data_IF_234824015242
#
_entry.id   IF_234824015242
#
_cell.length_a   1.000
_cell.length_b   1.000
_cell.length_c   1.000
_cell.angle_alpha   90.00
_cell.angle_beta   90.00
_cell.angle_gamma   90.00
#
_symmetry.space_group_name_H-M   'P 1'
#
loop_
_entity.id
_entity.type
_entity.pdbx_description
1 polymer ?
#
# COMPACT_ATOMS: atom_id res chain seq x y z
N UNK A 1 0.02 26.79 0.09
CA UNK A 1 0.78 26.07 0.88
C UNK A 1 -0.18 25.32 1.99
N UNK A 2 -0.35 23.91 1.49
CA UNK A 2 -1.14 23.07 2.50
C UNK A 2 -0.67 23.08 4.01
N UNK A 3 -2.27 23.24 4.36
CA UNK A 3 -1.89 22.80 6.33
C UNK A 3 -0.94 21.41 7.01
N UNK A 4 -1.10 20.57 6.15
CA UNK A 4 -0.44 19.18 6.02
C UNK A 4 0.68 18.86 4.99
N UNK A 5 1.48 18.79 5.77
CA UNK A 5 3.48 18.65 5.04
C UNK A 5 3.54 17.06 4.47
N UNK A 6 2.70 16.15 4.87
CA UNK A 6 2.73 14.88 4.40
C UNK A 6 1.65 13.50 5.04
N UNK A 7 2.41 12.57 4.82
CA UNK A 7 1.47 11.29 5.10
C UNK A 7 2.57 10.13 6.20
N UNK A 8 1.98 10.71 7.43
CA UNK A 8 2.50 9.87 8.49
C UNK A 8 2.96 8.07 8.77
N UNK A 9 1.23 8.18 9.18
CA UNK A 9 1.43 6.07 9.03
C UNK A 9 -0.16 5.99 8.75
N UNK A 10 0.29 4.71 8.49
CA UNK A 10 -1.47 4.24 8.17
C UNK A 10 -1.46 2.93 9.11
N UNK A 11 -2.79 2.71 10.02
CA UNK A 11 -2.92 1.82 10.77
C UNK A 11 -4.04 0.63 10.44
N UNK A 12 -3.21 -0.63 10.90
CA UNK A 12 -4.53 -1.60 10.18
C UNK A 12 -4.48 -2.70 11.32
N UNK A 13 -5.91 -2.62 11.93
CA UNK A 13 -6.51 -3.84 12.66
C UNK A 13 -5.67 -5.39 12.29
N UNK A 14 -5.52 -5.98 12.80
CA UNK A 14 -5.53 -7.09 12.19
C UNK A 14 -5.95 -8.30 13.88
N UNK A 15 -5.91 -9.63 12.78
CA UNK A 15 -6.62 -10.32 13.24
C UNK A 15 -5.59 -11.66 14.46
N UNK A 16 -3.90 -11.49 13.08
CA UNK A 16 -3.32 -12.38 14.06
C UNK A 16 -2.08 -11.22 14.09
N UNK A 17 -1.74 -11.25 14.91
CA UNK A 17 -0.22 -9.68 14.78
C UNK A 17 0.73 -10.56 14.24
N UNK A 18 1.51 -11.66 14.71
CA UNK A 18 2.61 -11.73 14.47
C UNK A 18 2.50 -12.52 13.19
N UNK A 19 1.42 -13.15 12.18
CA UNK A 19 1.54 -13.33 11.23
C UNK A 19 1.31 -12.14 10.25
N UNK A 20 0.76 -11.30 10.65
CA UNK A 20 0.96 -9.65 9.77
C UNK A 20 2.06 -9.23 10.06
N UNK A 21 3.01 -9.18 10.83
CA UNK A 21 4.32 -8.98 10.88
C UNK A 21 5.08 -10.12 10.03
N UNK A 22 5.02 -10.89 10.46
CA UNK A 22 5.58 -11.52 9.01
C UNK A 22 5.48 -11.41 8.09
N UNK A 23 4.20 -11.00 7.41
CA UNK A 23 3.90 -10.77 5.75
C UNK A 23 4.59 -9.47 5.46
N UNK A 24 4.44 -8.15 6.47
CA UNK A 24 5.05 -7.12 6.24
C UNK A 24 6.87 -6.84 6.22
N UNK A 25 7.37 -7.76 7.27
CA UNK A 25 8.64 -8.00 6.69
C UNK A 25 8.87 -9.05 5.48
N UNK A 26 8.27 -9.75 5.28
CA UNK A 26 8.44 -10.00 3.64
C UNK A 26 8.85 -9.61 2.70
N UNK A 27 7.63 -8.43 2.74
CA UNK A 27 7.45 -7.40 1.31
C UNK A 27 8.28 -6.16 1.71
N UNK A 28 9.15 -6.29 2.73
CA UNK A 28 10.41 -5.26 2.39
C UNK A 28 10.13 -4.29 3.63
N UNK A 29 8.82 -4.36 4.72
CA UNK A 29 8.97 -3.30 5.64
C UNK A 29 9.00 -3.99 6.95
N UNK A 30 10.18 -3.61 7.64
CA UNK A 30 10.97 -4.33 8.22
C UNK A 30 10.48 -3.59 9.95
N UNK A 31 9.87 -4.38 10.61
CA UNK A 31 9.87 -3.97 12.35
C UNK A 31 10.65 -2.95 12.54
N UNK A 32 10.27 -1.79 13.42
CA UNK A 32 11.52 -0.57 13.46
C UNK A 32 10.78 -0.66 15.15
N UNK A 33 9.78 -1.27 16.06
CA UNK A 33 8.76 -0.62 17.01
C UNK A 33 8.44 -1.15 17.69
N UNK A 34 8.07 -1.98 18.82
CA UNK A 34 6.88 -2.48 19.33
C UNK A 34 6.60 -1.75 20.95
N UNK A 35 5.44 -1.54 21.09
CA UNK A 35 4.73 -0.53 22.24
C UNK A 35 3.80 -1.94 22.94
N UNK A 36 3.96 -2.16 23.83
CA UNK A 36 3.68 -3.11 24.90
C UNK A 36 2.32 -2.34 25.59
N UNK A 37 1.78 -2.66 26.17
CA UNK A 37 0.49 -2.39 27.15
C UNK A 37 1.48 -2.38 28.03
N UNK A 38 0.57 -1.77 29.78
CA UNK A 38 0.47 -1.93 31.02
C UNK A 38 0.75 -3.31 31.71
N UNK A 39 0.24 -4.79 30.61
CA UNK A 39 0.38 -5.77 31.20
C UNK A 39 1.25 -6.75 30.75
N UNK A 40 2.30 -5.83 29.52
CA UNK A 40 3.13 -6.61 29.06
C UNK A 40 2.88 -7.32 27.57
N UNK A 41 1.33 -6.41 27.26
CA UNK A 41 0.84 -7.31 25.58
C UNK A 41 1.51 -6.46 25.07
N UNK A 42 1.28 -6.74 23.47
CA UNK A 42 1.43 -5.73 22.01
C UNK A 42 0.30 -5.42 22.17
N UNK A 43 0.75 -3.93 22.33
CA UNK A 43 -0.48 -2.72 21.80
C UNK A 43 -0.03 -2.36 20.19
N UNK A 44 0.94 -1.86 19.82
CA UNK A 44 1.41 -1.52 18.39
C UNK A 44 2.58 -1.92 17.73
N UNK A 45 2.48 -1.98 16.86
CA UNK A 45 4.12 -2.54 16.24
C UNK A 45 4.13 -1.67 14.77
N UNK A 46 5.15 -0.61 14.83
CA UNK A 46 5.68 0.04 13.35
C UNK A 46 6.63 -0.95 12.73
N UNK A 47 6.11 -0.43 11.47
CA UNK A 47 6.72 -0.78 10.20
C UNK A 47 7.15 0.32 9.06
N UNK A 48 8.20 0.19 9.18
CA UNK A 48 8.85 1.02 8.52
C UNK A 48 8.63 1.09 6.72
N UNK A 49 7.46 2.09 6.40
CA UNK A 49 7.48 1.58 4.58
C UNK A 49 8.42 2.40 3.92
N UNK A 50 8.75 3.42 4.06
CA UNK A 50 9.56 4.79 3.77
C UNK A 50 10.33 5.64 4.87
N UNK A 51 11.01 6.51 4.59
CA UNK A 51 11.95 7.75 5.45
C UNK A 51 10.42 8.76 5.79
N UNK A 52 10.42 8.30 7.31
CA UNK A 52 9.28 9.21 7.53
C UNK A 52 7.56 8.29 7.19
N UNK A 53 7.59 7.68 7.13
CA UNK A 53 6.02 6.58 6.11
C UNK A 53 5.72 5.58 7.03
N UNK A 54 4.81 5.36 8.20
CA UNK A 54 5.49 3.94 8.86
C UNK A 54 4.03 3.42 8.36
N UNK A 55 3.68 1.93 9.00
CA UNK A 55 2.37 0.98 8.98
C UNK A 55 2.87 0.76 10.55
N UNK A 56 1.29 1.42 10.98
CA UNK A 56 0.98 0.44 12.33
C UNK A 56 0.03 -0.40 12.21
N UNK A 57 0.41 -2.06 13.11
CA UNK A 57 -0.16 -2.75 13.04
C UNK A 57 -0.40 -2.77 14.13
N UNK A 58 -2.16 -2.99 14.87
CA UNK A 58 -3.16 -2.86 15.66
C UNK A 58 -3.47 -4.50 16.45
N UNK A 59 -3.16 -5.02 17.19
CA UNK A 59 -3.84 -6.66 17.72
C UNK A 59 -5.37 -6.35 17.86
N UNK A 60 -5.90 -7.34 17.81
CA UNK A 60 -7.30 -7.54 18.17
C UNK A 60 -8.45 -7.48 17.39
N UNK A 61 -8.41 -7.81 16.01
CA UNK A 61 -9.22 -7.65 14.85
C UNK A 61 -10.34 -8.81 15.28
N UNK A 62 -11.58 -8.37 14.77
CA UNK A 62 -12.78 -9.15 15.31
C UNK A 62 -12.79 -10.77 14.54
N UNK A 63 -11.70 -11.38 14.07
CA UNK A 63 -11.86 -12.43 13.12
C UNK A 63 -12.56 -12.14 11.23
N UNK A 64 -13.12 -11.10 11.80
CA UNK A 64 -13.82 -10.93 10.51
C UNK A 64 -13.14 -10.53 9.01
N UNK A 65 -13.53 -10.86 7.64
CA UNK A 65 -12.97 -10.05 6.55
C UNK A 65 -12.47 -8.86 6.46
N UNK A 66 -11.68 -8.14 5.67
CA UNK A 66 -11.57 -6.68 5.58
C UNK A 66 -13.08 -6.24 4.64
N UNK A 67 -13.12 -4.77 4.70
CA UNK A 67 -14.53 -4.45 4.21
C UNK A 67 -14.61 -5.07 2.58
N UNK A 68 -15.78 -5.55 1.86
CA UNK A 68 -15.64 -5.32 0.95
C UNK A 68 -15.54 -4.38 0.23
N UNK A 69 -14.75 -4.24 -1.45
CA UNK A 69 -14.02 -2.92 -1.96
C UNK A 69 -15.32 -2.23 -2.61
N UNK A 70 -16.45 -2.61 -2.79
CA UNK A 70 -17.35 -1.96 -3.12
C UNK A 70 -18.22 -0.67 -1.89
N UNK A 71 -17.51 -1.31 -0.31
CA UNK A 71 -18.01 -0.29 0.58
C UNK A 71 -17.45 1.13 0.23
N UNK A 72 -17.86 2.18 1.23
CA UNK A 72 -17.04 3.40 1.11
C UNK A 72 -16.36 3.05 2.35
N UNK A 73 -15.17 3.63 2.15
CA UNK A 73 -14.28 3.44 3.03
C UNK A 73 -12.57 3.52 2.34
N UNK A 74 -11.68 3.08 3.07
CA UNK A 74 -10.54 2.68 2.41
C UNK A 74 -10.37 1.24 1.40
N UNK A 75 -10.62 1.88 -0.07
CA UNK A 75 -10.53 0.35 -0.99
C UNK A 75 -9.15 -0.28 -0.63
N UNK A 76 -7.98 0.70 -1.22
CA UNK A 76 -6.89 -0.31 -1.06
C UNK A 76 -5.77 0.72 -0.86
N UNK A 77 -4.22 0.00 -0.23
CA UNK A 77 -3.04 0.30 -0.42
C UNK A 77 -2.40 0.84 -1.69
N UNK A 78 -1.83 1.78 -1.87
CA UNK A 78 -1.15 1.64 -3.40
C UNK A 78 0.25 2.06 -3.06
N UNK A 79 1.02 1.46 -3.28
CA UNK A 79 2.61 0.93 -2.99
C UNK A 79 3.66 1.12 -4.55
N UNK A 80 4.52 2.07 -4.50
CA UNK A 80 5.48 2.57 -5.50
C UNK A 80 6.28 1.72 -5.52
N UNK A 81 6.93 1.12 -6.74
CA UNK A 81 8.06 0.11 -6.86
C UNK A 81 8.90 0.86 -8.41
N UNK A 82 10.04 0.82 -8.29
CA UNK A 82 11.03 1.54 -9.42
C UNK A 82 11.07 0.42 -10.63
N UNK A 83 11.10 -0.66 -10.53
CA UNK A 83 10.74 -1.44 -11.41
C UNK A 83 9.61 -3.07 -11.24
N UNK A 84 8.62 -2.79 -12.00
CA UNK A 84 7.69 -3.67 -11.61
C UNK A 84 8.15 -5.85 -11.72
N UNK A 85 8.93 -5.87 -12.89
CA UNK A 85 9.56 -7.34 -12.77
C UNK A 85 10.58 -7.42 -11.85
N UNK A 86 11.06 -6.71 -11.37
CA UNK A 86 12.20 -6.64 -10.04
C UNK A 86 11.28 -6.82 -8.95
N UNK A 87 9.99 -5.93 -8.75
CA UNK A 87 9.39 -6.30 -7.62
C UNK A 87 8.65 -7.70 -7.86
N UNK A 88 7.94 -8.16 -8.87
CA UNK A 88 6.84 -9.24 -9.05
C UNK A 88 7.97 -10.72 -8.75
N UNK A 89 9.46 -10.94 -9.31
CA UNK A 89 10.43 -11.76 -8.58
C UNK A 89 10.90 -11.55 -7.07
N UNK A 90 10.94 -10.44 -6.78
CA UNK A 90 11.26 -10.62 -4.99
C UNK A 90 9.74 -10.82 -4.54
N UNK A 91 8.86 -10.64 -5.16
CA UNK A 91 7.53 -11.24 -4.38
C UNK A 91 7.25 -12.61 -4.30
N UNK A 92 8.10 -13.47 -5.59
CA UNK A 92 7.71 -14.43 -5.86
C UNK A 92 8.73 -15.34 -4.34
N UNK A 93 10.09 -14.76 -4.48
CA UNK A 93 11.37 -15.13 -3.63
C UNK A 93 10.66 -15.33 -2.35
N UNK A 94 10.10 -13.96 -1.86
CA UNK A 94 9.47 -14.07 -0.27
C UNK A 94 8.10 -14.99 -0.40
N UNK A 95 7.84 -15.68 -1.53
CA UNK A 95 6.33 -16.63 -0.98
C UNK A 95 5.32 -15.66 -1.33
N UNK A 96 5.16 -14.49 -1.57
CA UNK A 96 3.91 -13.58 -1.56
C UNK A 96 3.52 -13.68 -3.11
N UNK A 97 2.28 -14.30 -3.15
CA UNK A 97 1.53 -14.62 -4.61
C UNK A 97 0.94 -13.14 -5.15
N UNK A 98 0.71 -12.94 -5.79
CA UNK A 98 -0.29 -11.85 -6.49
C UNK A 98 -1.65 -12.75 -7.09
N UNK A 99 -2.32 -12.07 -6.69
CA UNK A 99 -3.45 -11.83 -6.31
C UNK A 99 -4.62 -11.41 -8.21
N UNK A 100 -3.89 -10.41 -8.81
CA UNK A 100 -3.77 -10.43 -10.20
C UNK A 100 -2.31 -10.76 -10.86
N UNK A 101 -2.55 -11.45 -11.89
CA UNK A 101 -1.14 -11.02 -12.77
C UNK A 101 -1.00 -10.31 -13.24
N UNK A 102 0.35 -9.85 -13.19
CA UNK A 102 0.89 -8.53 -13.91
C UNK A 102 0.06 -8.67 -15.59
N UNK A 103 -0.28 -7.19 -16.47
CA UNK A 103 -0.88 -6.94 -17.42
C UNK A 103 0.20 -6.98 -17.89
N UNK A 104 0.35 -7.56 -19.50
CA UNK A 104 1.25 -7.20 -20.35
C UNK A 104 1.46 -6.20 -20.98
N UNK A 105 0.26 -5.33 -20.62
CA UNK A 105 0.00 -3.48 -21.28
C UNK A 105 0.35 -2.88 -20.13
N UNK A 106 0.51 -1.72 -19.79
CA UNK A 106 0.06 -0.59 -18.83
C UNK A 106 -1.56 -0.08 -18.69
N UNK A 107 -1.83 -0.19 -17.52
CA UNK A 107 -3.11 0.47 -16.98
C UNK A 107 -3.69 2.04 -18.03
N UNK A 108 -4.97 2.01 -17.32
CA UNK A 108 -5.77 3.14 -18.49
C UNK A 108 -5.02 4.70 -18.00
N UNK A 109 -4.07 4.53 -16.62
CA UNK A 109 -3.03 5.32 -16.25
C UNK A 109 -1.44 5.40 -16.66
N UNK A 110 -1.62 4.87 -17.76
CA UNK A 110 -0.19 5.02 -18.17
C UNK A 110 0.78 3.91 -17.28
N UNK A 111 0.56 3.17 -16.06
CA UNK A 111 1.38 2.64 -15.03
C UNK A 111 1.37 0.95 -15.31
N UNK A 112 2.53 0.50 -14.86
CA UNK A 112 2.31 -0.94 -14.52
C UNK A 112 2.11 -0.91 -13.29
N UNK A 113 0.92 -1.77 -13.24
CA UNK A 113 -0.31 -2.83 -11.81
C UNK A 113 0.30 -3.88 -11.78
N UNK A 114 0.22 -4.41 -10.52
CA UNK A 114 0.23 -5.82 -9.96
C UNK A 114 -0.72 -5.71 -8.47
N UNK A 115 -1.45 -7.35 -7.66
CA UNK A 115 -1.51 -6.70 -6.88
C UNK A 115 -1.77 -7.64 -5.95
N UNK A 116 -1.33 -7.70 -4.27
CA UNK A 116 -1.07 -8.43 -3.57
C UNK A 116 -2.60 -8.55 -2.53
N UNK A 117 -2.61 -9.50 -1.43
CA UNK A 117 -3.15 -9.00 -0.15
C UNK A 117 -2.50 -9.38 0.70
N UNK A 118 -2.86 -8.70 2.12
CA UNK A 118 -2.38 -9.37 2.86
C UNK A 118 -3.14 -10.33 4.28
N UNK A 119 -2.45 -10.86 5.38
CA UNK A 119 -3.26 -11.74 5.75
C UNK A 119 -4.75 -11.75 6.10
N UNK A 120 -4.71 -10.45 6.15
CA UNK A 120 -6.68 -10.62 6.14
C UNK A 120 -7.14 -10.22 5.21
N UNK A 121 -6.65 -9.71 3.90
CA UNK A 121 -7.38 -9.36 2.81
C UNK A 121 -7.03 -7.80 2.52
N UNK A 122 -6.38 -6.95 3.39
CA UNK A 122 -6.47 -5.83 2.94
C UNK A 122 -5.65 -5.59 1.74
N UNK A 123 -6.00 -5.10 0.51
CA UNK A 123 -5.79 -5.15 -0.83
C UNK A 123 -4.38 -4.16 -1.00
N UNK A 124 -3.37 -4.20 -1.52
CA UNK A 124 -1.87 -3.83 -1.79
C UNK A 124 -1.90 -3.29 -3.57
N UNK A 125 -2.15 -2.66 -4.03
CA UNK A 125 -1.77 -2.56 -5.33
C UNK A 125 -0.17 -2.13 -5.18
N UNK A 126 0.35 -2.52 -6.06
CA UNK A 126 1.93 -2.39 -6.42
C UNK A 126 2.05 -1.58 -7.64
N UNK A 127 2.44 -0.31 -7.85
CA UNK A 127 2.53 0.34 -9.10
C UNK A 127 4.34 0.59 -9.41
N UNK A 128 4.54 0.44 -10.60
CA UNK A 128 5.83 1.29 -11.28
C UNK A 128 4.96 2.36 -12.39
N UNK A 129 5.69 3.89 -12.05
CA UNK A 129 4.58 4.96 -12.28
C UNK A 129 5.49 4.82 -13.31
N UNK A 130 4.72 5.25 -14.41
CA UNK A 130 5.65 5.70 -15.66
C UNK A 130 5.59 7.81 -15.99
N UNK A 131 7.32 8.23 -16.28
CA UNK A 131 7.48 8.97 -16.37
C UNK A 131 5.94 10.07 -16.75
N UNK A 132 5.38 9.67 -17.86
CA UNK A 132 4.14 10.20 -18.36
C UNK A 132 2.66 9.92 -18.46
N UNK A 133 3.20 9.01 -17.01
CA UNK A 133 1.52 8.35 -16.26
C UNK A 133 0.87 9.68 -16.53
N UNK A 134 -0.47 9.78 -16.29
CA UNK A 134 -2.02 10.83 -16.43
C UNK A 134 -1.56 11.21 -14.80
N UNK A 135 -1.08 11.07 -13.66
CA UNK A 135 -1.02 11.23 -12.45
C UNK A 135 -0.13 12.40 -12.34
N UNK A 136 1.16 12.34 -12.97
CA UNK A 136 2.51 12.89 -12.96
C UNK A 136 2.02 14.29 -14.57
N UNK A 137 1.46 13.87 -15.24
CA UNK A 137 0.89 14.88 -16.11
C UNK A 137 0.20 15.95 -15.47
N UNK A 138 -0.80 15.36 -14.60
CA UNK A 138 -1.88 16.02 -13.91
C UNK A 138 -1.33 17.34 -12.84
N UNK A 139 0.03 16.56 -12.25
CA UNK A 139 0.65 17.49 -11.28
C UNK A 139 1.20 18.81 -11.91
N UNK A 140 1.82 18.49 -13.12
CA UNK A 140 2.48 19.59 -13.97
C UNK A 140 1.44 19.89 -15.00
N UNK A 141 0.41 19.75 -14.80
CA UNK A 141 -0.69 20.96 -15.31
C UNK A 141 -0.79 22.25 -14.02
N UNK A 142 -1.74 21.12 -13.11
CA UNK A 142 -1.92 22.10 -11.68
C UNK A 142 -0.92 23.27 -11.47
N UNK A 143 0.65 22.60 -11.75
CA UNK A 143 1.43 23.68 -10.87
C UNK A 143 1.81 24.57 -11.93
N UNK A 144 0.86 24.51 -13.13
CA UNK A 144 1.15 25.39 -13.77
C UNK A 144 -0.09 26.45 -14.44
N UNK A 145 -1.32 26.17 -13.41
CA UNK A 145 -2.27 27.03 -12.87
C UNK A 145 -3.60 26.42 -13.75
N UNK A 146 -3.49 25.55 -14.04
CA UNK A 146 -4.54 25.05 -14.94
C UNK A 146 -5.70 24.29 -13.99
N UNK A 147 -7.14 23.96 -14.23
CA UNK A 147 -8.00 23.44 -13.81
C UNK A 147 -7.40 21.94 -13.68
N UNK A 148 -8.14 21.27 -12.45
CA UNK A 148 -7.98 19.78 -13.24
C UNK A 148 -8.72 19.09 -13.92
N UNK A 149 -8.56 18.17 -14.71
CA UNK A 149 -8.44 17.48 -15.78
C UNK A 149 -9.65 16.31 -15.41
N UNK A 150 -10.46 16.19 -16.82
CA UNK A 150 -11.73 15.20 -16.94
C UNK A 150 -11.16 14.60 -17.81
N UNK A 151 -10.95 13.24 -17.52
CA UNK A 151 -10.64 12.46 -19.02
C UNK A 151 -11.82 11.30 -18.99
N UNK A 152 -12.30 10.76 -19.71
CA UNK A 152 -12.91 9.70 -20.23
C UNK A 152 -12.40 8.26 -20.88
N UNK A 153 -11.92 7.44 -19.87
CA UNK A 153 -10.87 6.49 -20.15
C UNK A 153 -12.27 5.35 -20.22
N UNK A 154 -11.98 4.11 -21.73
CA UNK A 154 -12.77 3.06 -22.14
C UNK A 154 -12.36 1.81 -22.05
#
# INVERSE_FOLDING_TARGET
>A
MGIFEGFGHIALKVNDLETSVGFYNRIGFPEILRLLDANGHPWIVYHRISEHLYLELLPGGDGGPVPDPTRTGMNHLCLTVKNADEAEKKLADAGIKLNRTRKTVRGVDGNWGMWIEDPDGNRIEIQEMAPECIQFEAERNLAAGARPQVRTVY
#
